data_IF_469529630478
#
_entry.id   IF_469529630478
#
_cell.length_a   1.000
_cell.length_b   1.000
_cell.length_c   1.000
_cell.angle_alpha   90.00
_cell.angle_beta   90.00
_cell.angle_gamma   90.00
#
_symmetry.space_group_name_H-M   'P 1'
#
loop_
_entity.id
_entity.type
_entity.pdbx_description
1 polymer ?
#
# COMPACT_ATOMS: atom_id res chain seq x y z
N UNK A 1 -9.12 6.05 8.20
CA UNK A 1 -8.53 5.82 7.04
C UNK A 1 -7.51 7.46 6.45
N UNK A 2 -8.05 8.48 5.85
CA UNK A 2 -8.27 9.56 5.36
C UNK A 2 -7.04 10.09 6.50
N UNK A 3 -7.17 10.45 7.72
CA UNK A 3 -6.85 11.19 8.66
C UNK A 3 -5.34 10.71 9.02
N UNK A 4 -5.06 9.48 8.86
CA UNK A 4 -4.03 8.59 9.07
C UNK A 4 -3.11 8.93 8.08
N UNK A 5 -3.97 8.59 6.73
CA UNK A 5 -3.18 9.15 5.25
C UNK A 5 -2.36 10.27 5.52
N UNK A 6 -3.15 11.05 5.40
CA UNK A 6 -2.99 12.65 5.45
C UNK A 6 -1.67 13.24 6.62
N UNK A 7 -1.61 12.70 7.56
CA UNK A 7 -0.38 12.81 9.06
C UNK A 7 0.29 11.88 7.77
N UNK A 8 0.48 10.87 7.32
CA UNK A 8 1.69 10.33 7.21
C UNK A 8 2.11 11.53 6.17
N UNK A 9 1.48 11.45 4.99
CA UNK A 9 1.71 12.70 4.07
C UNK A 9 2.78 13.44 4.13
N UNK A 10 2.41 14.54 5.78
CA UNK A 10 2.26 15.55 6.06
C UNK A 10 3.77 15.27 6.73
N UNK A 11 3.88 14.50 7.35
CA UNK A 11 5.26 13.71 8.31
C UNK A 11 6.40 13.27 6.95
N UNK A 12 5.92 12.94 6.21
CA UNK A 12 7.10 12.27 4.64
C UNK A 12 7.60 13.78 4.32
N UNK A 13 6.32 14.46 4.08
CA UNK A 13 6.98 16.16 3.42
C UNK A 13 7.89 16.70 4.23
N UNK A 14 7.61 16.84 5.74
CA UNK A 14 8.92 17.51 6.67
C UNK A 14 9.72 16.78 6.81
N UNK A 15 9.74 15.68 6.97
CA UNK A 15 11.11 14.84 7.42
C UNK A 15 11.83 14.75 5.76
N UNK A 16 11.29 14.97 5.20
CA UNK A 16 11.94 14.90 3.76
C UNK A 16 13.13 16.12 3.39
N UNK A 17 12.45 17.51 3.76
CA UNK A 17 13.27 18.36 4.16
C UNK A 17 14.13 18.29 5.02
N UNK A 18 14.61 17.31 6.05
CA UNK A 18 15.25 17.55 7.20
C UNK A 18 16.15 16.76 6.89
N UNK A 19 16.26 15.72 6.42
CA UNK A 19 16.68 14.23 6.60
C UNK A 19 17.38 14.05 4.84
N UNK A 20 18.46 13.53 4.91
CA UNK A 20 19.24 13.02 3.84
C UNK A 20 18.48 12.17 2.71
N UNK A 21 19.03 12.05 1.51
CA UNK A 21 18.32 10.37 0.78
C UNK A 21 19.07 9.47 1.23
N UNK A 22 19.80 9.38 1.96
CA UNK A 22 20.21 7.71 2.41
C UNK A 22 19.10 7.61 3.28
N UNK A 23 18.79 8.19 4.14
CA UNK A 23 18.12 7.99 5.65
C UNK A 23 16.66 7.33 5.06
N UNK A 24 16.39 7.73 3.81
CA UNK A 24 15.29 7.84 3.31
C UNK A 24 15.68 5.81 2.81
N UNK A 25 16.60 5.89 2.19
CA UNK A 25 16.96 4.51 1.72
C UNK A 25 17.16 3.37 2.21
N UNK A 26 17.77 4.01 3.76
CA UNK A 26 18.33 2.86 4.87
C UNK A 26 17.23 2.15 5.14
N UNK A 27 15.75 3.77 5.57
CA UNK A 27 14.67 3.22 6.21
C UNK A 27 13.72 2.23 4.96
N UNK A 28 13.89 2.50 3.52
CA UNK A 28 13.03 1.83 2.70
C UNK A 28 13.76 0.20 2.62
N UNK A 29 14.89 -0.19 2.91
CA UNK A 29 15.40 -1.59 3.05
C UNK A 29 14.72 -2.09 4.51
N UNK A 30 15.21 -1.40 5.65
CA UNK A 30 14.30 -1.63 6.80
C UNK A 30 13.01 -1.55 6.87
N UNK A 31 12.46 -1.04 6.07
CA UNK A 31 10.87 -1.07 6.25
C UNK A 31 9.89 -2.36 5.39
N UNK A 32 11.18 -2.69 4.60
CA UNK A 32 10.95 -3.73 3.42
C UNK A 32 11.17 -5.30 3.68
N UNK A 33 12.07 -4.99 4.86
CA UNK A 33 12.55 -6.46 5.25
C UNK A 33 11.56 -6.45 6.64
N UNK A 34 11.09 -6.10 7.28
CA UNK A 34 10.32 -5.77 8.70
C UNK A 34 8.56 -6.09 8.11
N UNK A 35 8.24 -5.36 6.64
CA UNK A 35 6.96 -5.91 5.95
C UNK A 35 6.67 -7.09 5.35
N UNK A 36 8.09 -8.07 5.32
CA UNK A 36 8.11 -9.46 5.22
C UNK A 36 8.05 -10.12 6.01
N UNK A 37 8.53 -9.70 7.47
CA UNK A 37 8.57 -10.77 8.51
C UNK A 37 6.95 -9.96 9.60
N UNK A 38 6.61 -8.89 8.85
CA UNK A 38 5.24 -8.58 10.22
C UNK A 38 3.77 -9.57 9.04
N UNK A 39 4.21 -10.46 7.86
CA UNK A 39 3.10 -11.31 7.56
C UNK A 39 3.01 -12.38 8.68
N UNK A 40 4.24 -12.81 9.44
CA UNK A 40 4.34 -14.18 9.80
C UNK A 40 3.68 -13.47 11.78
N UNK A 41 3.95 -12.22 11.60
CA UNK A 41 3.29 -12.24 13.16
C UNK A 41 2.03 -12.07 13.48
N UNK A 42 1.29 -12.29 12.55
CA UNK A 42 -0.42 -12.53 13.12
C UNK A 42 -0.73 -14.18 12.98
N UNK A 43 0.00 -14.98 12.06
CA UNK A 43 -0.08 -16.44 11.34
C UNK A 43 -1.49 -16.74 11.09
N UNK A 44 -2.17 -15.57 10.75
CA UNK A 44 -3.52 -15.21 10.22
C UNK A 44 -4.78 -15.38 10.78
N UNK A 45 -4.23 -14.96 12.03
CA UNK A 45 -5.12 -15.78 13.89
C UNK A 45 -6.16 -14.66 13.91
N UNK A 46 -5.95 -13.06 13.24
CA UNK A 46 -6.56 -12.40 13.05
C UNK A 46 -7.92 -12.69 11.86
N UNK A 47 -7.56 -13.24 11.07
CA UNK A 47 -8.62 -13.56 10.31
C UNK A 47 -9.47 -14.68 11.00
N UNK A 48 -8.77 -15.46 11.65
CA UNK A 48 -9.45 -16.79 11.78
C UNK A 48 -10.27 -16.17 13.48
N UNK A 49 -10.16 -15.28 14.10
CA UNK A 49 -11.33 -14.96 14.88
C UNK A 49 -12.45 -14.32 14.29
N UNK A 50 -11.83 -13.53 13.54
CA UNK A 50 -13.35 -12.76 12.90
C UNK A 50 -14.12 -13.47 12.25
N UNK A 51 -13.93 -14.59 11.35
CA UNK A 51 -13.92 -15.56 11.14
C UNK A 51 -15.07 -16.77 11.86
N UNK A 52 -14.61 -17.16 13.07
CA UNK A 52 -15.12 -17.92 13.98
C UNK A 52 -15.62 -17.14 15.52
N UNK A 53 -17.35 -17.12 15.27
CA UNK A 53 -18.14 -16.64 16.68
C UNK A 53 -18.12 -17.11 17.97
N UNK A 54 -17.56 -18.60 17.81
CA UNK A 54 -17.71 -19.26 19.12
C UNK A 54 -16.50 -19.30 19.69
N UNK A 55 -15.84 -18.36 20.31
CA UNK A 55 -14.11 -18.61 20.66
C UNK A 55 -14.46 -18.45 22.38
N UNK A 56 -13.79 -19.85 23.02
CA UNK A 56 -13.92 -19.43 24.31
C UNK A 56 -12.51 -18.81 24.67
N UNK A 57 -13.07 -17.55 26.09
CA UNK A 57 -11.58 -17.10 26.78
C UNK A 57 -10.46 -18.05 27.10
N UNK A 58 -10.40 -18.88 26.80
CA UNK A 58 -9.32 -19.98 27.41
C UNK A 58 -8.79 -20.08 25.77
N UNK A 59 -9.28 -20.23 24.53
CA UNK A 59 -9.17 -19.83 23.05
C UNK A 59 -8.35 -18.79 22.90
N UNK A 60 -8.96 -17.58 23.50
CA UNK A 60 -8.61 -16.69 22.75
C UNK A 60 -7.11 -15.65 23.84
N UNK A 61 -7.00 -16.43 24.97
CA UNK A 61 -5.94 -16.54 25.97
C UNK A 61 -4.49 -16.80 25.40
N UNK A 62 -4.93 -18.02 24.70
CA UNK A 62 -3.69 -19.06 24.29
C UNK A 62 -3.46 -18.48 22.93
N UNK A 63 -4.25 -17.99 22.00
CA UNK A 63 -3.69 -17.23 21.18
C UNK A 63 -3.16 -15.88 21.24
N UNK A 64 -3.60 -15.08 22.23
CA UNK A 64 -2.79 -13.73 22.77
C UNK A 64 -0.92 -14.43 22.69
N UNK A 65 -0.96 -15.61 23.93
CA UNK A 65 0.30 -15.92 24.07
C UNK A 65 1.13 -16.48 23.17
N UNK A 66 0.34 -17.11 21.92
CA UNK A 66 0.92 -17.56 20.56
C UNK A 66 1.66 -16.49 20.04
N UNK A 67 0.68 -15.18 19.69
CA UNK A 67 1.38 -13.76 19.11
C UNK A 67 2.47 -13.39 20.20
N UNK A 68 2.09 -13.46 20.97
CA UNK A 68 3.67 -12.88 21.87
C UNK A 68 4.88 -13.44 21.56
N UNK A 69 4.97 -14.94 21.64
CA UNK A 69 5.57 -15.54 21.44
C UNK A 69 6.24 -15.39 20.05
N UNK A 70 5.46 -15.53 18.90
CA UNK A 70 5.85 -15.34 17.99
C UNK A 70 6.63 -13.82 17.41
N UNK A 71 5.86 -12.89 17.91
CA UNK A 71 6.36 -11.51 17.83
C UNK A 71 7.51 -10.83 18.63
N UNK A 72 8.15 -11.87 19.93
CA UNK A 72 8.79 -11.98 20.32
C UNK A 72 10.27 -12.87 19.29
N UNK A 73 10.09 -14.30 18.69
CA UNK A 73 10.82 -14.90 17.88
C UNK A 73 11.26 -14.07 17.22
N UNK A 74 10.29 -13.42 16.48
CA UNK A 74 10.48 -12.78 15.27
C UNK A 74 11.75 -11.36 15.74
N UNK A 75 11.12 -10.68 16.64
CA UNK A 75 12.20 -9.70 17.14
C UNK A 75 13.72 -10.03 17.51
N UNK A 76 13.50 -11.45 18.38
CA UNK A 76 14.96 -12.23 18.23
C UNK A 76 15.64 -12.71 16.84
N UNK A 77 14.97 -13.42 15.98
CA UNK A 77 15.30 -13.79 14.86
C UNK A 77 15.90 -12.41 14.42
N UNK A 78 15.56 -11.47 13.95
CA UNK A 78 15.85 -10.24 13.11
C UNK A 78 16.82 -9.50 13.82
N UNK A 79 17.20 -9.49 15.18
CA UNK A 79 18.30 -9.30 15.80
C UNK A 79 19.38 -10.07 15.74
N UNK A 80 19.10 -11.28 15.21
CA UNK A 80 20.24 -12.21 14.92
C UNK A 80 20.93 -12.20 13.61
N UNK A 81 19.67 -11.96 13.02
CA UNK A 81 19.99 -11.88 11.14
C UNK A 81 20.23 -10.42 10.73
N UNK A 82 20.53 -9.60 11.59
CA UNK A 82 20.86 -7.81 11.23
C UNK A 82 22.18 -7.91 10.86
N UNK A 83 23.09 -8.91 11.18
CA UNK A 83 24.42 -8.56 10.73
C UNK A 83 24.52 -9.21 9.25
N UNK A 84 24.07 -10.34 9.33
CA UNK A 84 23.80 -11.32 7.81
C UNK A 84 23.05 -10.55 6.70
N UNK A 85 21.90 -9.90 7.17
CA UNK A 85 21.33 -8.47 6.41
C UNK A 85 22.39 -7.75 6.00
N UNK A 86 22.67 -6.98 6.79
CA UNK A 86 23.17 -5.65 6.41
C UNK A 86 24.63 -6.20 5.69
N UNK A 87 25.52 -7.19 6.13
CA UNK A 87 26.85 -7.39 5.46
C UNK A 87 27.21 -8.05 4.28
N UNK A 88 25.99 -8.96 4.36
CA UNK A 88 26.41 -9.71 3.24
C UNK A 88 24.90 -10.15 2.13
N UNK A 89 23.42 -9.69 2.66
CA UNK A 89 22.54 -9.17 1.72
C UNK A 89 22.76 -7.78 0.94
N UNK A 90 22.47 -6.95 1.78
CA UNK A 90 22.72 -5.25 0.92
C UNK A 90 23.67 -5.07 1.22
N UNK A 91 25.36 -4.82 1.59
CA UNK A 91 26.61 -4.62 2.16
C UNK A 91 26.26 -3.32 2.59
N UNK A 92 25.35 -3.15 3.52
CA UNK A 92 25.20 -1.95 3.87
C UNK A 92 25.43 -1.71 5.94
N UNK A 93 26.56 -1.78 6.06
CA UNK A 93 26.37 -2.33 7.87
C UNK A 93 25.85 -0.78 8.73
N UNK A 94 25.35 0.02 7.77
CA UNK A 94 24.45 0.89 9.01
C UNK A 94 23.02 0.49 9.51
N UNK A 95 22.78 -0.50 7.99
CA UNK A 95 21.46 -1.11 8.60
C UNK A 95 21.39 -2.01 9.91
N UNK A 96 22.41 -2.42 10.39
CA UNK A 96 22.54 -3.51 11.32
C UNK A 96 21.60 -2.77 12.64
N UNK A 97 22.50 -1.43 13.00
CA UNK A 97 21.67 -1.15 14.65
C UNK A 97 20.38 -0.54 14.20
N UNK A 98 19.82 -0.13 13.11
CA UNK A 98 18.66 0.29 12.54
C UNK A 98 17.48 -1.25 12.75
N UNK A 99 18.02 -2.05 12.24
CA UNK A 99 17.28 -3.78 12.18
C UNK A 99 17.46 -3.51 13.49
N UNK A 100 18.23 -3.80 14.52
CA UNK A 100 17.98 -4.28 15.43
C UNK A 100 16.80 -3.54 16.70
N UNK A 101 17.17 -2.14 16.35
CA UNK A 101 15.95 -1.24 16.98
C UNK A 101 14.57 -1.66 16.79
N UNK A 102 14.25 -1.22 14.99
CA UNK A 102 13.06 -1.69 14.69
C UNK A 102 12.24 -3.06 14.97
N UNK A 103 12.74 -3.76 15.37
CA UNK A 103 12.64 -5.44 15.92
C UNK A 103 11.55 -5.21 16.71
N UNK A 104 12.10 -3.92 17.83
CA UNK A 104 10.96 -4.28 18.95
C UNK A 104 9.93 -3.98 18.55
N UNK A 105 9.39 -3.40 17.54
CA UNK A 105 7.74 -3.49 16.98
C UNK A 105 7.03 -4.00 16.57
N UNK A 106 7.92 -5.44 16.49
CA UNK A 106 7.12 -6.67 16.17
C UNK A 106 6.62 -7.28 17.79
N UNK A 107 7.17 -6.72 19.01
CA UNK A 107 6.79 -6.64 20.07
C UNK A 107 5.73 -6.10 20.31
N UNK A 108 6.07 -4.93 20.20
CA UNK A 108 4.72 -3.67 20.27
C UNK A 108 3.65 -4.20 19.48
N UNK A 109 3.27 -4.63 18.04
CA UNK A 109 2.60 -5.17 16.96
C UNK A 109 1.97 -6.32 18.02
N UNK A 110 2.31 -7.13 18.34
CA UNK A 110 1.98 -8.28 19.59
C UNK A 110 1.33 -8.06 20.10
N UNK A 111 1.48 -7.60 21.25
CA UNK A 111 0.77 -7.00 22.02
C UNK A 111 -0.45 -6.42 22.36
N UNK A 112 -0.81 -5.95 20.69
CA UNK A 112 -1.67 -5.24 20.89
C UNK A 112 -2.81 -5.75 19.64
N UNK A 113 -1.93 -6.73 18.93
CA UNK A 113 -2.54 -7.45 17.93
C UNK A 113 -4.23 -7.81 18.46
N UNK A 114 -4.14 -8.78 19.15
CA UNK A 114 -5.24 -9.38 19.83
C UNK A 114 -6.46 -8.56 20.67
N UNK A 115 -6.08 -7.26 20.92
CA UNK A 115 -7.14 -6.30 21.28
C UNK A 115 -7.80 -5.55 20.10
N UNK A 116 -6.37 -5.11 19.23
CA UNK A 116 -7.35 -4.67 17.62
C UNK A 116 -8.41 -5.27 17.33
N UNK A 117 -7.95 -6.74 17.33
CA UNK A 117 -9.13 -8.13 16.03
C UNK A 117 -10.63 -7.67 17.18
N UNK A 118 -10.24 -7.65 18.60
CA UNK A 118 -11.21 -8.34 19.44
C UNK A 118 -12.86 -7.10 19.34
N UNK A 119 -11.67 -5.49 19.45
CA UNK A 119 -12.31 -4.75 18.73
C UNK A 119 -12.85 -4.34 17.58
N UNK A 120 -11.94 -4.73 16.22
CA UNK A 120 -12.88 -5.08 15.01
C UNK A 120 -14.19 -5.55 15.00
N UNK A 121 -13.77 -7.14 15.88
CA UNK A 121 -15.13 -8.11 16.13
C UNK A 121 -15.90 -7.45 16.41
N UNK A 122 -16.13 -6.68 17.44
CA UNK A 122 -17.10 -6.16 18.51
C UNK A 122 -17.58 -4.58 17.55
N UNK A 123 -16.80 -4.56 16.36
CA UNK A 123 -17.49 -2.97 15.92
C UNK A 123 -17.01 -1.96 15.79
N UNK A 124 -16.11 -2.14 16.92
CA UNK A 124 -15.81 -0.32 17.81
C UNK A 124 -14.44 0.12 16.84
N UNK A 125 -15.20 0.74 16.08
CA UNK A 125 -14.26 1.28 14.68
C UNK A 125 -13.91 2.26 14.97
N UNK A 126 -14.55 3.60 16.07
CA UNK A 126 -14.49 4.89 16.51
C UNK A 126 -12.99 4.76 17.68
N UNK A 127 -13.45 3.95 18.13
CA UNK A 127 -12.17 4.02 19.35
C UNK A 127 -10.81 3.28 18.28
N UNK A 128 -10.72 2.13 17.66
CA UNK A 128 -9.87 2.09 16.36
C UNK A 128 -9.34 3.03 15.77
N UNK A 129 -10.20 3.97 15.27
CA UNK A 129 -9.80 5.36 14.88
C UNK A 129 -8.74 6.21 15.58
N UNK A 130 -9.29 6.63 16.36
CA UNK A 130 -9.26 7.26 17.83
C UNK A 130 -7.48 7.03 17.87
N UNK A 131 -7.39 5.92 18.07
CA UNK A 131 -6.00 4.52 18.81
C UNK A 131 -5.08 5.01 17.64
N UNK A 132 -5.53 4.48 16.21
CA UNK A 132 -4.26 4.85 15.21
C UNK A 132 -4.23 6.28 14.61
N UNK A 133 -4.95 7.59 14.71
CA UNK A 133 -4.60 8.70 14.91
C UNK A 133 -3.84 9.39 16.08
N UNK A 134 -4.43 8.85 16.64
CA UNK A 134 -3.01 9.38 17.86
C UNK A 134 -2.20 8.57 18.19
N UNK A 135 -2.31 7.50 17.97
CA UNK A 135 -0.37 6.56 17.99
C UNK A 135 0.47 7.56 16.71
N UNK A 136 -0.14 7.57 15.34
CA UNK A 136 0.26 7.86 14.22
C UNK A 136 0.68 9.69 14.34
N UNK A 137 -0.14 10.63 15.15
CA UNK A 137 0.45 11.99 15.83
C UNK A 137 1.75 11.77 16.68
N UNK A 138 1.74 10.88 17.83
CA UNK A 138 3.02 10.84 18.85
C UNK A 138 4.06 9.91 18.08
N UNK A 139 4.00 9.15 17.24
CA UNK A 139 4.61 8.87 15.95
C UNK A 139 5.50 9.71 15.07
N UNK A 140 4.51 10.47 14.70
CA UNK A 140 4.85 12.51 13.63
C UNK A 140 5.75 12.82 14.83
N UNK A 141 5.13 13.34 16.13
CA UNK A 141 5.59 14.92 16.50
C UNK A 141 7.11 13.72 16.85
N UNK A 142 6.99 12.72 17.82
CA UNK A 142 8.78 12.44 18.10
C UNK A 142 9.47 12.42 16.75
N UNK A 143 9.05 11.58 15.38
CA UNK A 143 10.00 11.84 14.07
C UNK A 143 10.52 13.10 13.96
N UNK A 144 9.35 14.03 14.14
CA UNK A 144 10.14 15.77 13.88
C UNK A 144 11.04 16.11 14.78
N UNK A 145 10.63 15.83 16.26
CA UNK A 145 11.49 16.24 17.29
C UNK A 145 13.01 15.51 17.16
N UNK A 146 12.80 14.30 16.89
CA UNK A 146 13.91 14.04 16.73
C UNK A 146 14.77 14.27 15.70
N UNK A 147 14.77 15.16 14.74
CA UNK A 147 14.97 15.15 13.66
C UNK A 147 15.56 16.65 13.88
N UNK A 148 14.98 17.53 14.61
CA UNK A 148 14.95 18.38 14.95
C UNK A 148 16.63 19.15 15.64
N UNK A 149 16.92 17.69 16.53
CA UNK A 149 18.18 17.92 17.62
C UNK A 149 19.21 16.69 16.57
N UNK A 150 18.71 15.55 15.68
CA UNK A 150 19.77 15.20 14.95
C UNK A 150 18.81 14.72 13.94
N UNK A 151 19.16 15.25 12.84
CA UNK A 151 18.46 14.70 11.72
C UNK A 151 19.10 13.43 10.81
N UNK A 152 19.00 12.37 11.42
CA UNK A 152 19.19 11.04 10.98
C UNK A 152 18.28 10.55 10.71
N UNK A 153 18.89 9.32 9.96
CA UNK A 153 17.59 7.96 10.15
C UNK A 153 16.44 7.35 11.16
N UNK A 154 17.68 7.49 12.35
CA UNK A 154 16.88 7.01 13.97
C UNK A 154 15.72 8.44 14.01
N UNK A 155 15.61 9.63 13.43
CA UNK A 155 14.59 9.99 13.68
C UNK A 155 12.93 9.09 12.86
N UNK A 156 12.89 8.45 11.38
CA UNK A 156 12.69 7.89 11.17
C UNK A 156 11.78 6.18 12.41
N UNK A 157 13.18 6.09 12.65
CA UNK A 157 13.05 4.86 13.55
C UNK A 157 12.31 5.14 14.86
N UNK A 158 12.45 6.03 15.49
CA UNK A 158 12.07 6.86 16.18
C UNK A 158 10.82 6.92 16.53
N UNK A 159 10.32 7.28 15.35
CA UNK A 159 8.45 7.50 14.45
C UNK A 159 7.95 6.16 14.58
N UNK A 160 7.99 5.35 13.96
CA UNK A 160 8.29 3.76 13.56
C UNK A 160 7.39 3.54 15.64
N UNK A 161 8.70 3.19 15.94
CA UNK A 161 8.44 2.51 17.29
C UNK A 161 7.30 3.39 18.53
N UNK A 162 7.63 5.03 18.61
CA UNK A 162 6.80 5.89 19.21
C UNK A 162 5.22 5.48 18.56
N UNK A 163 5.22 5.25 17.38
CA UNK A 163 3.87 4.63 16.96
C UNK A 163 3.39 2.97 17.31
N UNK A 164 4.05 2.51 17.28
CA UNK A 164 3.88 0.74 17.69
C UNK A 164 3.63 0.83 19.28
N UNK A 165 4.63 1.22 19.43
CA UNK A 165 3.88 1.54 21.22
C UNK A 165 3.07 1.83 21.77
N UNK A 166 2.66 3.28 21.44
CA UNK A 166 1.65 4.61 21.62
C UNK A 166 0.48 3.40 20.82
N UNK A 167 0.04 2.73 19.92
CA UNK A 167 -1.26 1.93 19.14
C UNK A 167 -1.03 1.00 20.30
N UNK A 168 -0.34 -0.10 20.59
CA UNK A 168 -0.45 -1.38 21.90
C UNK A 168 -0.90 -0.62 23.24
N UNK A 169 -0.14 0.38 23.54
CA UNK A 169 -0.75 1.08 24.86
C UNK A 169 -2.20 1.97 24.51
N UNK A 170 -2.36 2.37 23.92
CA UNK A 170 -3.90 2.49 23.81
C UNK A 170 -5.18 2.18 23.18
N UNK A 171 -4.63 1.02 22.58
CA UNK A 171 -5.77 -0.34 22.19
C UNK A 171 -5.40 -0.96 23.62
N UNK A 172 -4.68 -1.28 24.68
CA UNK A 172 -5.09 -1.85 26.23
C UNK A 172 -5.87 -0.70 26.70
N UNK A 173 -5.56 0.38 26.63
CA UNK A 173 -6.00 1.51 27.63
C UNK A 173 -7.87 1.49 27.12
N UNK A 174 -8.08 1.67 25.65
CA UNK A 174 -9.45 2.25 25.44
C UNK A 174 -10.00 0.97 24.66
N UNK A 175 -10.13 -0.19 24.26
CA UNK A 175 -10.15 -1.00 23.64
C UNK A 175 -10.30 -2.33 24.12
N UNK A 176 -9.37 -3.01 25.04
CA UNK A 176 -9.61 -4.09 25.89
C UNK A 176 -10.76 -4.35 26.51
N UNK A 177 -11.51 -3.56 27.29
CA UNK A 177 -13.17 -3.61 27.99
C UNK A 177 -12.52 -4.64 28.99
N UNK A 178 -11.78 -4.28 29.94
CA UNK A 178 -11.21 -5.35 30.72
C UNK A 178 -10.99 -6.90 30.74
N UNK A 179 -10.71 -6.88 29.21
CA UNK A 179 -10.21 -8.27 29.01
C UNK A 179 -8.88 -8.26 29.43
N UNK A 180 -8.76 -9.79 30.20
CA UNK A 180 -7.20 -9.67 30.48
C UNK A 180 -6.59 -11.30 30.10
N UNK A 181 -5.66 -11.94 29.30
CA UNK A 181 -5.26 -13.35 28.91
C UNK A 181 -4.90 -14.10 30.36
N UNK A 182 -5.39 -14.76 30.61
CA UNK A 182 -5.50 -15.92 31.41
C UNK A 182 -3.67 -16.40 31.33
N UNK A 183 -3.04 -16.45 32.76
CA UNK A 183 -1.87 -17.43 31.82
C UNK A 183 -1.66 -18.98 31.67
N UNK A 184 -2.50 -19.03 31.05
CA UNK A 184 -2.62 -20.71 30.61
C UNK A 184 -2.71 -21.15 28.75
N UNK A 185 -1.43 -22.01 28.31
CA UNK A 185 -1.78 -22.08 26.78
C UNK A 185 -2.11 -23.35 27.01
N UNK A 186 -3.10 -23.29 25.69
CA UNK A 186 -3.30 -24.67 25.36
C UNK A 186 -3.78 -25.07 24.12
N UNK A 187 -2.48 -25.62 23.34
CA UNK A 187 -2.60 -25.93 21.75
C UNK A 187 -3.52 -26.72 21.32
N UNK A 188 -3.89 -27.63 21.91
CA UNK A 188 -4.80 -28.50 20.90
C UNK A 188 -5.96 -27.53 20.93
N UNK A 189 -6.27 -26.58 21.63
CA UNK A 189 -8.04 -25.65 21.33
C UNK A 189 -7.64 -25.23 19.67
N UNK A 190 -6.73 -24.91 19.50
CA UNK A 190 -6.14 -23.61 18.52
C UNK A 190 -5.57 -24.22 16.98
N UNK A 191 -5.60 -25.28 16.80
CA UNK A 191 -5.17 -25.74 15.78
C UNK A 191 -5.97 -25.68 14.91
N UNK A 192 -7.17 -25.86 14.86
CA UNK A 192 -7.77 -25.09 13.55
C UNK A 192 -8.14 -23.61 13.17
N UNK A 193 -7.25 -22.79 13.95
CA UNK A 193 -7.54 -21.60 13.73
C UNK A 193 -5.56 -21.07 12.47
N UNK A 194 -4.96 -22.04 13.38
CA UNK A 194 -3.37 -21.86 12.81
C UNK A 194 -3.48 -22.65 10.92
N UNK A 195 -4.10 -23.66 11.16
CA UNK A 195 -4.98 -24.31 9.42
C UNK A 195 -5.16 -23.28 8.71
N UNK A 196 -6.23 -22.91 9.36
CA UNK A 196 -6.97 -21.65 8.20
C UNK A 196 -5.89 -20.36 8.05
N UNK A 197 -5.43 -19.96 9.54
CA UNK A 197 -4.54 -18.88 9.06
C UNK A 197 -3.11 -18.89 7.98
N UNK A 198 -2.55 -20.03 8.53
CA UNK A 198 -1.50 -20.58 7.03
C UNK A 198 -1.94 -20.22 5.84
N UNK A 199 -2.92 -20.71 5.66
CA UNK A 199 -3.35 -19.99 3.80
C UNK A 199 -3.73 -18.62 3.77
N UNK A 200 -3.87 -18.17 4.27
CA UNK A 200 -4.08 -16.39 4.34
C UNK A 200 -2.42 -16.15 4.45
N UNK A 201 -1.59 -16.78 5.30
CA UNK A 201 -0.47 -16.03 5.50
C UNK A 201 0.67 -16.67 4.43
N UNK A 202 0.44 -17.29 3.67
CA UNK A 202 1.15 -18.15 2.80
C UNK A 202 0.65 -16.98 1.06
N UNK A 203 -0.74 -16.74 0.96
CA UNK A 203 -1.07 -15.67 0.37
C UNK A 203 -0.20 -14.34 0.46
N UNK A 204 -0.74 -13.93 1.79
CA UNK A 204 0.19 -12.36 2.22
C UNK A 204 1.54 -12.49 2.26
N UNK A 205 2.38 -13.56 2.23
CA UNK A 205 3.37 -13.69 1.80
C UNK A 205 4.06 -13.46 0.87
N UNK A 206 3.81 -14.00 -0.20
CA UNK A 206 3.91 -13.95 -1.89
C UNK A 206 3.73 -12.60 -2.11
N UNK A 207 2.69 -12.13 -1.57
CA UNK A 207 1.63 -10.75 -1.99
C UNK A 207 2.65 -9.74 -1.66
N UNK A 208 3.38 -10.18 -0.36
CA UNK A 208 4.47 -8.87 0.52
C UNK A 208 6.12 -9.01 -0.43
N UNK A 209 5.98 -10.18 -0.77
CA UNK A 209 7.53 -10.18 -2.04
C UNK A 209 6.85 -9.48 -2.89
N UNK A 210 5.94 -9.41 -4.02
CA UNK A 210 5.77 -8.88 -5.16
C UNK A 210 5.67 -7.42 -4.82
N UNK A 211 5.34 -7.25 -3.64
CA UNK A 211 5.08 -5.36 -3.93
C UNK A 211 6.57 -4.86 -3.20
N UNK A 212 7.07 -5.67 -1.93
CA UNK A 212 8.54 -4.98 -2.09
C UNK A 212 9.77 -5.43 -2.76
N UNK A 213 9.11 -6.25 -4.00
CA UNK A 213 10.78 -6.47 -5.34
C UNK A 213 11.84 -5.65 -5.21
N UNK A 214 10.86 -4.46 -5.72
CA UNK A 214 12.19 -3.28 -6.05
C UNK A 214 12.82 -2.60 -5.24
N UNK A 215 12.38 -2.85 -4.00
CA UNK A 215 13.12 -2.06 -3.21
C UNK A 215 14.42 -3.18 -2.43
N UNK A 216 14.07 -4.45 -2.79
CA UNK A 216 14.42 -5.53 -2.19
C UNK A 216 15.60 -5.62 -3.25
N UNK A 217 15.63 -5.31 -4.10
CA UNK A 217 16.91 -5.63 -5.83
C UNK A 217 17.35 -4.45 -5.27
N UNK A 218 16.48 -3.02 -5.31
CA UNK A 218 17.27 -1.47 -5.61
C UNK A 218 18.20 -1.91 -4.11
N UNK A 219 17.44 -1.93 -2.72
CA UNK A 219 18.61 -2.30 -1.77
C UNK A 219 19.86 -2.48 -2.35
N UNK A 220 19.61 -4.20 -2.32
CA UNK A 220 20.78 -4.67 -3.05
C UNK A 220 22.25 -4.43 -4.21
N UNK A 221 21.42 -3.70 -5.11
CA UNK A 221 21.92 -3.27 -6.57
C UNK A 221 22.76 -1.59 -6.32
N UNK A 222 22.29 -1.20 -5.21
CA UNK A 222 22.34 0.49 -5.26
C UNK A 222 22.84 1.20 -3.82
N UNK A 223 23.55 2.08 -4.02
CA UNK A 223 23.54 2.67 -2.53
C UNK A 223 22.38 3.67 -1.86
N UNK A 224 22.73 3.45 -0.19
CA UNK A 224 21.27 3.99 0.27
C UNK A 224 20.87 5.58 -0.27
N UNK A 225 21.18 6.43 -0.64
CA UNK A 225 20.88 7.94 -1.21
C UNK A 225 20.40 7.98 -2.60
N UNK A 226 20.96 6.58 -3.56
CA UNK A 226 20.18 6.65 -4.47
C UNK A 226 18.68 5.75 -4.49
N UNK A 227 18.60 4.78 -3.65
CA UNK A 227 17.22 3.98 -3.08
C UNK A 227 16.73 5.11 -2.60
N UNK A 228 17.19 5.86 -1.48
CA UNK A 228 16.33 7.11 -0.52
C UNK A 228 15.50 7.98 -1.99
N UNK A 229 16.07 8.37 -2.98
CA UNK A 229 15.61 9.01 -4.48
C UNK A 229 14.49 8.11 -4.62
N UNK A 230 14.81 7.13 -4.84
CA UNK A 230 13.59 6.18 -5.35
C UNK A 230 12.38 5.95 -4.62
N UNK A 231 12.36 5.86 -3.57
CA UNK A 231 11.74 5.31 -2.40
C UNK A 231 11.21 6.40 -2.02
N UNK A 232 11.18 7.27 -1.66
CA UNK A 232 10.21 8.81 -1.90
C UNK A 232 9.12 8.74 -2.73
N UNK A 233 9.17 9.03 -4.26
CA UNK A 233 8.51 9.27 -5.04
C UNK A 233 7.95 8.27 -5.33
N UNK A 234 8.23 6.60 -4.64
CA UNK A 234 7.60 5.50 -5.17
C UNK A 234 5.91 5.50 -3.99
N UNK A 235 6.90 6.15 -2.40
CA UNK A 235 5.95 6.01 -1.40
C UNK A 235 4.21 7.37 -1.97
N UNK A 236 5.07 8.60 -2.70
CA UNK A 236 4.36 9.29 -3.09
C UNK A 236 3.02 8.96 -4.35
N UNK A 237 3.71 7.63 -5.07
CA UNK A 237 2.74 7.50 -5.71
C UNK A 237 2.22 6.56 -5.26
N UNK A 238 2.12 5.45 -4.61
CA UNK A 238 1.59 4.78 -3.58
C UNK A 238 0.10 5.39 -2.74
N UNK A 239 0.75 6.40 -2.44
CA UNK A 239 -0.40 7.16 -1.50
C UNK A 239 -1.87 7.29 -2.00
N UNK A 240 -1.65 7.69 -3.87
CA UNK A 240 -3.09 7.86 -4.19
C UNK A 240 -3.61 6.50 -4.45
N UNK A 241 -3.26 5.34 -4.91
CA UNK A 241 -3.23 4.24 -4.77
C UNK A 241 -4.41 3.77 -4.09
N UNK A 242 -3.67 3.86 -2.32
CA UNK A 242 -3.73 3.69 -1.62
C UNK A 242 -5.34 3.97 -0.78
N UNK A 243 -5.39 5.74 -1.28
CA UNK A 243 -6.78 6.26 -0.95
C UNK A 243 -7.63 6.33 -1.33
N UNK A 244 -7.53 6.16 -3.10
CA UNK A 244 -9.09 5.75 -4.16
C UNK A 244 -9.02 4.47 -4.18
N UNK A 245 -8.62 3.30 -3.71
CA UNK A 245 -8.89 1.90 -4.23
C UNK A 245 -9.89 1.80 -3.46
N UNK A 246 -9.41 1.39 -2.22
CA UNK A 246 -10.58 0.82 -1.05
C UNK A 246 -11.84 1.56 -1.32
N UNK A 247 -12.05 2.77 -1.66
CA UNK A 247 -13.54 3.48 -2.28
C UNK A 247 -14.48 2.66 -2.81
N UNK A 248 -13.16 2.20 -4.07
CA UNK A 248 -14.39 1.67 -5.18
C UNK A 248 -14.31 0.10 -4.96
N UNK A 249 -13.55 -0.39 -4.38
CA UNK A 249 -13.63 -1.99 -4.19
C UNK A 249 -14.26 -2.44 -2.98
N UNK A 250 -14.81 -1.54 -2.30
CA UNK A 250 -15.67 -1.67 -1.19
C UNK A 250 -16.76 -1.65 -1.54
N UNK A 251 -17.27 -0.77 -2.78
CA UNK A 251 -18.80 -0.86 -3.33
C UNK A 251 -18.41 -2.16 -4.23
N UNK A 252 -17.99 -2.42 -4.51
CA UNK A 252 -17.76 -3.69 -6.09
C UNK A 252 -17.88 -4.69 -5.77
N UNK A 253 -16.65 -5.56 -4.84
CA UNK A 253 -16.90 -6.89 -4.25
C UNK A 253 -18.17 -7.21 -3.89
N UNK A 254 -18.98 -6.33 -2.95
CA UNK A 254 -20.04 -7.24 -2.22
C UNK A 254 -21.33 -7.14 -3.62
N UNK A 255 -21.15 -6.27 -4.71
CA UNK A 255 -22.47 -6.59 -5.81
C UNK A 255 -22.05 -7.48 -6.73
N UNK A 256 -19.91 -7.63 -6.74
CA UNK A 256 -20.06 -8.83 -7.90
C UNK A 256 -20.40 -10.17 -7.02
N UNK A 257 -20.05 -10.24 -5.90
CA UNK A 257 -19.91 -11.71 -4.76
C UNK A 257 -21.89 -11.75 -5.36
N UNK A 258 -22.57 -10.94 -4.76
CA UNK A 258 -24.23 -11.38 -5.33
C UNK A 258 -24.90 -11.57 -6.37
N UNK A 259 -24.04 -10.98 -7.59
CA UNK A 259 -24.21 -10.90 -9.17
C UNK A 259 -23.17 -12.44 -9.68
N UNK A 260 -22.76 -13.25 -8.95
CA UNK A 260 -21.86 -14.36 -9.41
C UNK A 260 -22.66 -15.20 -10.08
N UNK A 261 -23.72 -15.70 -10.27
CA UNK A 261 -23.95 -16.84 -10.78
C UNK A 261 -25.11 -15.95 -12.00
N UNK A 262 -25.01 -14.68 -12.64
CA UNK A 262 -24.74 -14.03 -13.90
C UNK A 262 -23.84 -13.93 -14.34
N UNK A 263 -23.49 -14.48 -15.15
CA UNK A 263 -22.15 -14.31 -16.06
C UNK A 263 -21.93 -12.58 -16.77
N UNK A 264 -23.09 -12.25 -17.28
CA UNK A 264 -23.52 -11.13 -17.99
C UNK A 264 -23.66 -10.02 -17.22
N UNK A 265 -24.35 -10.26 -16.18
CA UNK A 265 -24.11 -9.01 -15.23
C UNK A 265 -23.19 -8.65 -13.92
N UNK A 266 -22.77 -9.81 -14.16
CA UNK A 266 -21.28 -10.07 -13.60
C UNK A 266 -19.75 -9.01 -14.49
N UNK A 267 -20.09 -9.50 -15.47
CA UNK A 267 -19.56 -8.80 -16.47
C UNK A 267 -19.93 -7.05 -16.23
N UNK A 268 -21.02 -6.90 -16.59
CA UNK A 268 -20.83 -5.50 -16.45
C UNK A 268 -20.78 -4.75 -15.22
N UNK A 269 -21.05 -5.68 -14.21
CA UNK A 269 -20.74 -5.23 -12.36
C UNK A 269 -18.99 -4.85 -12.53
N UNK A 270 -17.94 -5.62 -13.36
CA UNK A 270 -16.57 -5.64 -13.12
C UNK A 270 -16.45 -4.63 -14.15
N UNK A 271 -16.75 -4.23 -15.32
CA UNK A 271 -16.38 -3.35 -16.23
C UNK A 271 -16.83 -1.58 -15.75
N UNK A 272 -17.64 -1.70 -15.16
CA UNK A 272 -18.02 -0.67 -14.99
C UNK A 272 -16.95 0.32 -13.42
N UNK A 273 -16.89 -1.26 -12.20
CA UNK A 273 -15.96 -1.14 -11.28
C UNK A 273 -14.48 -0.52 -11.77
N UNK A 274 -14.17 -1.09 -12.89
CA UNK A 274 -12.54 -0.76 -13.74
C UNK A 274 -12.88 0.34 -14.13
N UNK A 275 -14.02 0.90 -14.35
CA UNK A 275 -13.94 2.17 -15.35
C UNK A 275 -14.40 3.25 -14.18
N UNK A 276 -14.83 3.40 -13.08
CA UNK A 276 -14.77 4.42 -12.22
C UNK A 276 -13.10 3.90 -11.59
N UNK A 277 -12.50 3.11 -11.26
CA UNK A 277 -10.68 3.15 -10.67
C UNK A 277 -10.14 3.50 -11.75
N UNK A 278 -10.49 3.43 -12.81
CA UNK A 278 -9.54 4.19 -13.68
C UNK A 278 -9.55 5.33 -14.25
N UNK A 279 -11.21 6.18 -13.79
CA UNK A 279 -11.57 7.29 -14.34
C UNK A 279 -11.24 8.33 -13.34
N UNK A 280 -10.56 7.95 -11.62
CA UNK A 280 -10.31 8.42 -10.42
C UNK A 280 -9.22 8.10 -10.54
N UNK A 281 -8.02 6.93 -11.12
CA UNK A 281 -6.70 7.30 -10.75
C UNK A 281 -6.04 7.83 -11.66
N UNK A 282 -6.82 7.59 -13.27
CA UNK A 282 -5.77 8.22 -14.12
C UNK A 282 -5.79 9.80 -13.92
N UNK A 283 -6.63 10.56 -13.91
CA UNK A 283 -6.25 12.15 -13.86
C UNK A 283 -5.14 12.62 -12.82
N UNK A 284 -5.55 12.02 -11.63
CA UNK A 284 -4.49 11.95 -10.76
C UNK A 284 -2.96 11.66 -10.99
N UNK A 285 -2.66 10.17 -11.50
CA UNK A 285 -1.38 9.74 -12.06
C UNK A 285 -0.70 10.48 -13.12
N UNK A 286 -1.24 10.94 -14.24
CA UNK A 286 -1.66 11.83 -15.14
C UNK A 286 -0.96 13.38 -14.70
N UNK A 287 -1.47 13.75 -13.77
CA UNK A 287 -1.12 14.68 -13.26
C UNK A 287 0.34 15.05 -12.37
N UNK A 288 0.08 13.83 -11.77
CA UNK A 288 0.92 13.84 -10.66
C UNK A 288 2.95 13.53 -11.86
N UNK A 289 2.35 12.36 -13.31
CA UNK A 289 3.63 12.49 -14.38
C UNK A 289 3.88 13.82 -14.84
N UNK A 290 2.87 14.79 -15.40
CA UNK A 290 3.27 16.13 -15.79
C UNK A 290 4.09 17.06 -15.07
N UNK A 291 3.14 17.21 -14.24
CA UNK A 291 3.81 17.84 -12.77
C UNK A 291 4.96 17.43 -11.60
N UNK A 292 5.48 16.22 -12.23
CA UNK A 292 6.39 15.61 -11.31
C UNK A 292 7.96 16.60 -10.38
N UNK A 293 8.19 17.28 -11.32
CA UNK A 293 8.94 18.46 -10.79
C UNK A 293 8.12 19.27 -9.99
N UNK A 294 7.24 20.08 -10.41
CA UNK A 294 6.34 20.32 -9.36
C UNK A 294 6.22 19.92 -8.22
N UNK A 295 5.05 18.87 -8.32
CA UNK A 295 4.81 18.26 -7.02
C UNK A 295 6.31 17.95 -6.28
N UNK A 296 7.67 17.24 -6.88
CA UNK A 296 8.39 17.05 -5.79
C UNK A 296 9.00 18.37 -5.08
N UNK A 297 9.16 19.24 -6.08
CA UNK A 297 9.67 20.36 -5.27
C UNK A 297 8.42 20.77 -3.92
N UNK A 298 7.14 20.78 -4.61
CA UNK A 298 6.23 21.22 -3.45
C UNK A 298 6.17 20.35 -1.96
N UNK A 299 6.47 18.98 -2.54
CA UNK A 299 6.12 17.82 -1.32
C UNK A 299 7.39 17.70 -0.67
N UNK A 300 8.29 17.18 -1.30
CA UNK A 300 9.81 16.91 -0.85
C UNK A 300 10.81 17.96 -0.75
N UNK A 301 10.27 19.09 -1.36
CA UNK A 301 11.24 19.49 -1.42
C UNK A 301 12.38 20.35 -2.56
N UNK A 302 13.36 21.10 -2.89
CA UNK A 302 14.09 21.52 -3.55
C UNK A 302 15.59 20.41 -4.01
N UNK A 303 15.87 20.04 -2.75
CA UNK A 303 17.02 18.95 -2.32
C UNK A 303 16.60 17.51 -3.74
N UNK A 304 15.32 17.15 -3.66
CA UNK A 304 14.79 16.17 -4.38
C UNK A 304 14.41 16.40 -5.40
N UNK A 305 14.85 17.58 -6.34
CA UNK A 305 14.49 17.73 -8.29
C UNK A 305 14.86 16.82 -9.19
N UNK A 306 16.29 15.97 -8.40
CA UNK A 306 16.53 14.70 -9.49
C UNK A 306 15.21 13.56 -9.55
N UNK A 307 14.92 13.61 -8.67
CA UNK A 307 13.91 12.31 -8.56
C UNK A 307 12.68 12.57 -9.28
N UNK A 308 12.46 13.95 -9.95
CA UNK A 308 11.23 14.26 -10.80
C UNK A 308 11.57 13.02 -12.16
N UNK A 309 12.08 12.54 -12.73
CA UNK A 309 12.03 11.49 -13.52
C UNK A 309 11.38 10.25 -13.01
N UNK A 310 12.13 9.93 -12.30
CA UNK A 310 11.38 8.43 -11.12
C UNK A 310 10.06 8.83 -10.64
N UNK A 311 9.38 9.92 -10.25
CA UNK A 311 8.05 10.34 -10.31
C UNK A 311 7.42 9.63 -11.21
N UNK A 312 7.65 10.28 -12.43
CA UNK A 312 7.11 10.16 -13.90
C UNK A 312 6.64 8.66 -14.39
N UNK A 313 7.77 7.89 -14.29
CA UNK A 313 7.63 6.29 -14.50
C UNK A 313 7.17 5.42 -13.33
N UNK A 314 7.36 6.11 -11.70
CA UNK A 314 6.55 5.65 -10.72
C UNK A 314 5.10 5.96 -10.69
N UNK A 315 5.03 6.90 -11.13
CA UNK A 315 3.30 7.68 -11.56
C UNK A 315 2.72 6.48 -12.79
N UNK A 316 3.12 5.85 -13.98
CA UNK A 316 3.02 5.08 -15.04
C UNK A 316 2.47 3.84 -14.09
N UNK A 317 3.56 3.47 -13.17
CA UNK A 317 3.64 2.48 -12.50
C UNK A 317 2.30 2.37 -11.72
N UNK A 318 1.82 2.74 -10.68
CA UNK A 318 1.06 3.33 -9.95
C UNK A 318 -0.37 3.43 -10.64
N UNK A 319 -0.71 4.28 -11.66
CA UNK A 319 -1.42 4.02 -12.40
C UNK A 319 -1.92 2.75 -13.34
N UNK A 320 -1.30 1.94 -13.56
CA UNK A 320 -1.63 0.93 -13.78
C UNK A 320 -1.89 -0.46 -12.98
N UNK A 321 -0.88 -0.40 -12.09
CA UNK A 321 -1.13 -1.24 -10.66
C UNK A 321 -2.72 -0.99 -9.83
N UNK A 322 -3.36 0.32 -9.87
CA UNK A 322 -4.33 0.22 -9.33
C UNK A 322 -5.56 0.10 -10.10
N UNK A 323 -5.36 -0.95 -11.23
CA UNK A 323 -6.17 -1.40 -12.02
C UNK A 323 -6.24 -2.45 -11.56
N UNK A 324 -5.25 -3.62 -11.00
CA UNK A 324 -5.07 -4.63 -10.48
C UNK A 324 -6.43 -4.93 -9.63
N UNK A 325 -6.87 -4.33 -8.00
CA UNK A 325 -7.68 -4.63 -7.60
C UNK A 325 -8.78 -4.89 -7.56
N UNK A 326 -9.62 -4.19 -9.09
CA UNK A 326 -11.02 -4.75 -9.36
C UNK A 326 -10.87 -6.15 -9.45
N UNK A 327 -9.51 -6.78 -10.27
CA UNK A 327 -9.38 -8.09 -10.86
C UNK A 327 -9.70 -9.08 -9.39
N UNK A 328 -8.59 -8.38 -8.49
CA UNK A 328 -8.45 -9.37 -7.39
C UNK A 328 -10.02 -9.62 -6.36
N UNK A 329 -10.65 -8.55 -6.59
CA UNK A 329 -12.24 -8.52 -6.12
C UNK A 329 -12.55 -9.28 -6.79
N UNK A 330 -12.66 -9.22 -8.36
CA UNK A 330 -13.62 -9.96 -8.88
C UNK A 330 -13.31 -11.65 -8.62
N UNK A 331 -12.16 -11.95 -8.48
CA UNK A 331 -11.40 -13.35 -8.05
C UNK A 331 -12.34 -14.04 -6.94
N UNK A 332 -11.91 -12.91 -5.58
CA UNK A 332 -12.61 -13.26 -4.35
C UNK A 332 -14.25 -13.19 -4.56
N UNK A 333 -14.72 -12.54 -4.94
CA UNK A 333 -16.19 -12.47 -5.58
C UNK A 333 -17.09 -13.62 -6.13
N UNK A 334 -16.17 -14.87 -6.90
CA UNK A 334 -16.31 -15.84 -7.49
C UNK A 334 -15.68 -17.03 -6.41
N UNK A 335 -15.45 -16.96 -5.47
CA UNK A 335 -14.39 -17.94 -4.51
C UNK A 335 -13.22 -18.77 -5.18
N UNK A 336 -12.98 -17.84 -5.99
CA UNK A 336 -11.14 -18.42 -6.67
C UNK A 336 -10.05 -17.71 -5.88
N UNK A 337 -10.18 -17.36 -5.06
CA UNK A 337 -9.49 -17.42 -3.56
C UNK A 337 -7.47 -18.02 -4.21
N UNK A 338 -7.66 -19.26 -4.43
CA UNK A 338 -6.74 -20.08 -4.94
C UNK A 338 -6.11 -19.80 -6.15
N UNK A 339 -6.70 -19.18 -7.12
CA UNK A 339 -6.14 -18.75 -8.68
C UNK A 339 -5.54 -17.17 -8.25
N UNK A 340 -5.73 -16.53 -7.12
CA UNK A 340 -5.29 -15.34 -6.81
C UNK A 340 -3.96 -15.66 -6.04
N UNK A 341 -4.13 -16.70 -5.64
CA UNK A 341 -2.63 -17.22 -4.93
C UNK A 341 -1.56 -17.93 -6.05
N UNK A 342 -2.28 -18.00 -6.88
CA UNK A 342 -1.34 -19.14 -7.96
C UNK A 342 -0.18 -17.91 -9.17
N UNK A 343 -1.76 -17.07 -9.20
CA UNK A 343 -1.03 -15.81 -10.23
C UNK A 343 -0.08 -14.95 -9.34
N UNK A 344 -0.01 -14.30 -7.86
CA UNK A 344 0.69 -13.87 -7.10
C UNK A 344 2.24 -14.81 -7.30
N UNK A 345 2.13 -16.06 -7.01
CA UNK A 345 3.25 -16.66 -7.32
C UNK A 345 4.03 -16.52 -8.45
N UNK A 346 3.39 -16.74 -9.40
CA UNK A 346 3.68 -16.82 -10.93
C UNK A 346 4.51 -15.61 -11.18
N UNK A 347 3.78 -14.47 -11.03
CA UNK A 347 3.95 -13.11 -10.77
C UNK A 347 5.79 -13.06 -9.71
N UNK A 348 5.57 -13.64 -9.01
CA UNK A 348 7.22 -13.53 -8.58
C UNK A 348 8.32 -14.05 -9.36
N UNK A 349 7.89 -15.30 -10.12
CA UNK A 349 9.13 -15.44 -11.36
C UNK A 349 9.13 -14.83 -11.84
N UNK A 350 8.24 -13.84 -12.47
CA UNK A 350 8.25 -12.53 -13.47
C UNK A 350 8.98 -11.29 -13.26
N UNK A 351 8.36 -10.93 -11.91
CA UNK A 351 8.67 -9.77 -11.47
C UNK A 351 10.40 -9.41 -11.19
N UNK A 352 10.83 -11.10 -10.52
CA UNK A 352 11.65 -10.69 -9.64
C UNK A 352 12.97 -10.65 -10.99
N UNK A 353 12.90 -11.58 -11.76
CA UNK A 353 14.08 -11.64 -12.90
C UNK A 353 13.72 -10.42 -13.76
N UNK A 354 13.08 -9.56 -14.08
CA UNK A 354 12.91 -8.53 -15.17
C UNK A 354 13.38 -7.20 -14.35
N UNK A 355 13.28 -7.30 -12.96
CA UNK A 355 13.90 -6.05 -12.26
C UNK A 355 14.90 -6.22 -12.02
N UNK A 356 15.53 -6.98 -11.55
CA UNK A 356 16.86 -7.69 -11.55
C UNK A 356 17.47 -7.45 -12.75
N UNK A 357 17.00 -7.41 -13.95
CA UNK A 357 17.65 -7.19 -15.41
C UNK A 357 17.45 -5.71 -15.73
N UNK A 358 16.59 -5.18 -15.29
CA UNK A 358 16.42 -3.66 -15.51
C UNK A 358 17.40 -2.62 -14.48
N UNK A 359 17.54 -3.37 -13.02
CA UNK A 359 18.35 -2.55 -12.31
C UNK A 359 19.59 -2.29 -12.74
N UNK A 360 20.00 -3.07 -13.67
CA UNK A 360 21.48 -2.88 -14.31
C UNK A 360 21.63 -1.49 -15.46
N UNK A 361 20.42 -1.21 -15.44
CA UNK A 361 20.47 0.27 -16.37
C UNK A 361 20.06 1.50 -15.45
N UNK A 362 20.46 1.06 -14.15
CA UNK A 362 20.59 2.23 -13.18
C UNK A 362 19.27 2.47 -12.41
N UNK A 363 19.09 3.29 -11.31
CA UNK A 363 17.59 3.39 -10.79
C UNK A 363 16.26 3.77 -11.69
N UNK A 364 16.58 4.57 -12.51
CA UNK A 364 15.69 4.41 -13.80
C UNK A 364 15.20 3.43 -14.48
N UNK A 365 16.31 2.70 -14.80
CA UNK A 365 15.69 0.84 -15.17
C UNK A 365 15.04 0.18 -14.30
N UNK A 366 14.90 0.46 -12.72
CA UNK A 366 14.01 0.00 -11.99
C UNK A 366 13.29 -0.04 -11.99
N UNK A 367 12.94 1.65 -11.90
CA UNK A 367 11.48 2.36 -12.55
C UNK A 367 11.25 2.19 -13.59
N UNK A 368 11.70 2.07 -14.68
CA UNK A 368 11.32 1.52 -16.12
C UNK A 368 10.70 0.41 -16.08
N UNK A 369 11.44 -0.45 -15.38
CA UNK A 369 11.21 -1.87 -15.18
C UNK A 369 9.69 -2.34 -14.69
N UNK A 370 9.50 -1.71 -13.37
CA UNK A 370 8.29 -1.54 -12.90
C UNK A 370 6.86 -0.65 -13.98
N UNK A 371 7.27 -0.58 -13.92
CA UNK A 371 6.31 0.41 -15.36
C UNK A 371 5.63 -0.53 -16.42
N UNK A 372 6.76 -1.15 -17.40
CA UNK A 372 7.02 -1.77 -18.11
C UNK A 372 6.04 -3.42 -18.11
N UNK A 373 6.28 -4.12 -16.63
CA UNK A 373 5.76 -4.94 -16.09
C UNK A 373 4.29 -4.67 -16.02
N UNK A 374 3.63 -3.56 -15.54
CA UNK A 374 2.06 -3.30 -14.84
C UNK A 374 1.81 -3.22 -16.52
N UNK A 375 2.28 -2.56 -17.07
CA UNK A 375 1.69 -2.17 -19.01
C UNK A 375 1.63 -3.66 -19.36
N UNK A 376 2.86 -4.42 -19.68
CA UNK A 376 2.90 -5.71 -19.53
C UNK A 376 1.29 -6.67 -19.46
N UNK A 377 1.26 -6.64 -17.93
CA UNK A 377 0.16 -7.23 -17.11
C UNK A 377 -0.98 -7.23 -17.60
N UNK A 378 -1.25 -6.10 -18.72
CA UNK A 378 -2.99 -5.62 -18.55
C UNK A 378 -3.13 -6.58 -19.76
N UNK A 379 -2.73 -7.05 -20.22
CA UNK A 379 -3.43 -8.32 -21.41
C UNK A 379 -3.16 -9.66 -20.74
N UNK A 380 -2.20 -10.41 -19.76
CA UNK A 380 -2.38 -11.55 -18.97
C UNK A 380 -3.10 -11.89 -18.25
N UNK A 381 -3.14 -10.51 -17.33
CA UNK A 381 -4.28 -10.53 -16.05
C UNK A 381 -6.30 -10.51 -16.79
N UNK A 382 -5.97 -10.10 -17.81
CA UNK A 382 -7.33 -9.92 -18.57
C UNK A 382 -7.63 -11.55 -18.98
N UNK A 383 -6.63 -11.95 -19.60
CA UNK A 383 -6.42 -13.52 -20.23
C UNK A 383 -6.95 -14.92 -19.37
N UNK A 384 -5.87 -14.53 -18.05
CA UNK A 384 -5.65 -15.38 -17.16
C UNK A 384 -7.37 -15.19 -15.90
N UNK A 385 -7.48 -13.78 -15.70
CA UNK A 385 -8.36 -13.74 -14.55
C UNK A 385 -9.59 -12.86 -14.65
N UNK A 386 -9.74 -12.13 -15.57
CA UNK A 386 -10.96 -11.91 -16.25
C UNK A 386 -11.78 -12.64 -17.30
N UNK A 387 -11.40 -12.33 -18.16
CA UNK A 387 -11.98 -13.60 -19.22
C UNK A 387 -12.62 -14.73 -19.23
N UNK A 388 -11.86 -15.92 -18.22
CA UNK A 388 -12.30 -17.23 -18.09
C UNK A 388 -14.26 -16.79 -16.97
N UNK A 389 -14.03 -15.50 -16.16
CA UNK A 389 -15.00 -15.61 -14.68
C UNK A 389 -16.05 -14.74 -15.37
N UNK A 390 -16.10 -13.51 -16.01
CA UNK A 390 -16.74 -12.40 -16.13
C UNK A 390 -17.26 -12.91 -18.12
N UNK A 391 -16.27 -13.43 -18.50
CA UNK A 391 -16.47 -13.02 -20.19
C UNK A 391 -16.53 -12.14 -20.55
N UNK A 392 -15.77 -10.82 -20.80
CA UNK A 392 -14.94 -9.97 -21.22
C UNK A 392 -14.60 -10.01 -22.47
N UNK A 393 -14.93 -9.45 -23.45
CA UNK A 393 -13.81 -9.40 -24.47
C UNK A 393 -12.58 -8.41 -24.40
N UNK A 394 -11.77 -8.37 -25.20
CA UNK A 394 -10.54 -7.80 -24.72
C UNK A 394 -10.46 -6.11 -25.21
N UNK A 395 -11.36 -6.10 -26.22
CA UNK A 395 -11.84 -4.65 -26.61
C UNK A 395 -12.84 -4.01 -25.64
N UNK A 396 -13.95 -4.82 -25.13
CA UNK A 396 -14.49 -4.32 -23.68
C UNK A 396 -13.47 -3.95 -22.54
N UNK A 397 -13.24 -4.79 -22.26
CA UNK A 397 -11.69 -3.98 -21.36
C UNK A 397 -10.68 -3.37 -21.23
N UNK A 398 -10.01 -3.39 -22.72
CA UNK A 398 -9.45 -1.95 -23.32
C UNK A 398 -9.83 -0.58 -22.87
N UNK A 399 -11.06 -0.90 -23.68
CA UNK A 399 -12.06 0.45 -23.74
C UNK A 399 -12.68 1.11 -22.10
N UNK A 400 -12.42 -0.11 -20.99
CA UNK A 400 -12.83 0.58 -19.97
C UNK A 400 -11.29 1.53 -19.06
N UNK A 401 -10.25 1.16 -19.87
CA UNK A 401 -9.08 1.73 -19.88
C UNK A 401 -8.55 3.00 -20.70
N UNK A 402 -9.27 2.79 -21.65
CA UNK A 402 -8.39 4.07 -22.56
C UNK A 402 -9.39 5.35 -23.05
N UNK A 403 -10.52 4.98 -22.63
CA UNK A 403 -11.42 6.66 -22.29
C UNK A 403 -11.20 6.90 -20.93
N UNK A 404 -11.00 6.53 -20.16
CA UNK A 404 -10.22 7.47 -19.10
C UNK A 404 -8.85 7.99 -19.25
N UNK A 405 -8.43 7.55 -20.14
CA UNK A 405 -6.69 7.73 -20.35
C UNK A 405 -7.12 8.51 -21.06
N UNK A 406 -7.60 8.54 -22.16
CA UNK A 406 -7.70 9.46 -23.54
C UNK A 406 -8.26 11.16 -22.50
N UNK A 407 -9.58 11.01 -22.07
CA UNK A 407 -9.74 11.81 -21.40
C UNK A 407 -9.05 12.70 -20.38
N UNK A 408 -8.33 12.00 -19.20
CA UNK A 408 -7.32 12.29 -18.48
C UNK A 408 -5.59 13.21 -19.30
N UNK A 409 -5.34 12.11 -20.16
CA UNK A 409 -4.48 13.15 -20.84
C UNK A 409 -4.62 14.23 -21.72
N UNK A 410 -5.79 14.65 -22.39
CA UNK A 410 -5.93 15.78 -22.93
C UNK A 410 -6.50 16.74 -21.62
N UNK A 411 -7.08 16.53 -20.78
CA UNK A 411 -7.55 17.49 -19.50
C UNK A 411 -6.22 18.12 -19.01
N UNK A 412 -5.23 17.19 -18.67
CA UNK A 412 -4.29 17.54 -17.96
C UNK A 412 -2.99 18.49 -18.83
N UNK A 413 -3.58 17.78 -20.07
CA UNK A 413 -2.31 18.56 -21.16
C UNK A 413 -2.79 19.96 -21.80
N UNK A 414 -4.28 19.98 -21.44
CA UNK A 414 -4.93 21.32 -21.80
C UNK A 414 -4.42 22.01 -20.42
N UNK A 415 -4.31 21.62 -19.27
CA UNK A 415 -3.87 22.26 -18.12
C UNK A 415 -2.31 22.59 -18.15
N UNK A 416 -1.35 21.65 -18.27
CA UNK A 416 -0.54 22.23 -18.68
C UNK A 416 0.11 23.72 -19.45
N UNK A 417 -0.59 23.64 -20.61
CA UNK A 417 -0.56 24.21 -21.31
C UNK A 417 -0.95 25.52 -20.95
N UNK A 418 -1.92 25.70 -20.44
CA UNK A 418 -2.42 27.23 -19.64
C UNK A 418 -1.35 27.73 -18.78
N UNK A 419 -0.47 26.65 -18.52
CA UNK A 419 0.52 27.60 -17.25
C UNK A 419 1.59 27.35 -17.64
N UNK A 420 1.99 27.41 -18.42
CA UNK A 420 3.83 27.43 -19.15
C UNK A 420 4.20 28.52 -18.82
N UNK A 421 3.44 29.58 -18.56
CA UNK A 421 3.70 31.01 -18.08
C UNK A 421 4.09 31.19 -17.04
N UNK A 422 3.62 30.41 -15.95
CA UNK A 422 3.51 30.67 -14.71
C UNK A 422 5.20 30.09 -14.24
N UNK A 423 5.79 30.49 -13.18
CA UNK A 423 6.64 30.21 -12.60
C UNK A 423 6.70 29.38 -11.19
N UNK A 424 6.00 29.88 -10.43
CA UNK A 424 5.82 29.57 -8.93
C UNK A 424 5.19 28.12 -8.71
N UNK A 425 5.79 27.11 -8.67
CA UNK A 425 5.09 25.45 -8.77
C UNK A 425 3.90 25.27 -8.19
N UNK A 426 3.58 26.15 -6.85
CA UNK A 426 2.05 26.06 -6.56
C UNK A 426 1.25 26.86 -7.03
N UNK A 427 1.04 28.19 -7.77
CA UNK A 427 0.27 28.13 -8.62
C UNK A 427 0.41 27.34 -9.97
N UNK A 428 1.23 27.25 -10.71
CA UNK A 428 1.16 26.64 -11.78
C UNK A 428 0.41 25.00 -11.33
N UNK A 429 0.77 24.44 -10.13
CA UNK A 429 -0.18 22.78 -10.19
C UNK A 429 -1.79 23.43 -9.76
N UNK A 430 -1.79 24.48 -9.43
CA UNK A 430 -3.26 24.66 -8.46
C UNK A 430 -4.58 25.17 -9.66
N UNK A 431 -3.49 25.88 -10.67
CA UNK A 431 -4.36 26.67 -11.51
C UNK A 431 -4.42 25.71 -12.81
N UNK A 432 -3.21 24.51 -13.09
CA UNK A 432 -3.31 23.02 -13.69
C UNK A 432 -4.79 22.56 -13.69
N UNK A 433 -5.01 22.08 -12.30
CA UNK A 433 -5.93 21.31 -11.90
C UNK A 433 -7.29 22.48 -11.68
N UNK A 434 -7.37 23.68 -11.74
CA UNK A 434 -8.74 24.46 -11.90
C UNK A 434 -8.75 23.88 -13.36
N UNK A 435 -8.17 24.36 -14.27
CA UNK A 435 -8.44 24.18 -15.74
C UNK A 435 -8.33 22.51 -16.24
N UNK A 436 -7.62 21.43 -15.55
CA UNK A 436 -7.79 20.18 -16.31
C UNK A 436 -9.07 19.56 -15.52
N UNK A 437 -9.41 20.14 -14.04
CA UNK A 437 -11.09 19.45 -13.75
C UNK A 437 -12.18 19.54 -14.40
N UNK A 438 -12.73 20.58 -15.20
CA UNK A 438 -14.07 21.00 -16.06
C UNK A 438 -13.62 20.19 -17.19
N UNK A 439 -12.22 20.31 -17.95
CA UNK A 439 -11.85 19.63 -18.86
C UNK A 439 -12.56 18.21 -19.17
N UNK A 440 -11.72 18.11 -17.87
CA UNK A 440 -11.84 16.30 -18.19
C UNK A 440 -13.23 15.67 -17.58
N UNK A 441 -14.11 17.25 -16.72
CA UNK A 441 -15.37 16.45 -16.95
C UNK A 441 -16.32 16.38 -17.70
N UNK A 442 -15.91 17.67 -18.80
CA UNK A 442 -16.52 18.06 -19.92
C UNK A 442 -16.24 16.34 -21.04
N UNK A 443 -14.93 16.29 -20.99
CA UNK A 443 -14.30 15.00 -21.87
C UNK A 443 -15.04 13.92 -21.89
N UNK A 444 -15.26 13.18 -20.31
CA UNK A 444 -16.01 12.50 -19.77
C UNK A 444 -17.62 12.16 -19.78
N UNK A 445 -18.14 13.71 -20.24
CA UNK A 445 -19.00 13.19 -20.46
C UNK A 445 -19.39 12.55 -21.87
N UNK A 446 -18.41 13.22 -22.96
CA UNK A 446 -18.67 12.91 -24.18
C UNK A 446 -18.13 11.47 -24.43
N UNK A 447 -16.93 10.69 -23.91
CA UNK A 447 -16.59 9.43 -24.15
C UNK A 447 -16.73 8.65 -23.00
N UNK A 448 -17.14 9.11 -21.70
CA UNK A 448 -17.58 8.41 -20.44
C UNK A 448 -18.38 8.35 -19.99
N UNK A 449 -19.62 8.75 -20.11
CA UNK A 449 -20.85 9.11 -19.33
C UNK A 449 -21.37 8.49 -18.21
N UNK A 450 -21.30 7.17 -18.28
CA UNK A 450 -21.44 5.78 -17.23
C UNK A 450 -20.89 5.97 -16.05
N UNK A 451 -19.94 6.81 -15.93
CA UNK A 451 -19.03 7.29 -15.01
C UNK A 451 -19.44 8.44 -14.37
N UNK A 452 -19.82 9.27 -14.93
CA UNK A 452 -20.55 10.70 -14.65
C UNK A 452 -22.09 10.33 -14.04
N UNK A 453 -22.85 9.69 -14.42
CA UNK A 453 -24.20 9.30 -14.14
C UNK A 453 -23.92 8.43 -12.69
N UNK A 454 -22.89 7.27 -12.75
CA UNK A 454 -22.86 6.65 -11.30
C UNK A 454 -22.39 7.68 -10.73
N UNK A 455 -21.68 8.41 -10.55
CA UNK A 455 -20.53 9.74 -9.67
C UNK A 455 -22.27 10.45 -9.10
N UNK A 456 -23.19 10.69 -10.06
CA UNK A 456 -24.20 12.01 -9.50
C UNK A 456 -24.70 11.14 -8.67
N UNK A 457 -25.31 9.73 -9.33
CA UNK A 457 -26.40 8.59 -8.14
C UNK A 457 -25.64 8.71 -6.87
N UNK A 458 -24.36 9.00 -6.38
CA UNK A 458 -23.52 8.25 -5.59
C UNK A 458 -23.82 10.02 -4.14
N UNK A 459 -24.00 11.05 -5.12
CA UNK A 459 -24.17 12.88 -4.82
C UNK A 459 -25.17 12.99 -4.33
N UNK A 460 -26.08 12.21 -5.40
CA UNK A 460 -27.67 12.61 -4.97
C UNK A 460 -28.24 11.89 -3.92
N UNK A 461 -28.31 10.48 -3.58
CA UNK A 461 -28.29 9.66 -2.58
C UNK A 461 -28.08 10.07 -1.27
N UNK A 462 -27.74 11.25 -0.54
CA UNK A 462 -27.28 11.85 0.64
C UNK A 462 -28.76 12.07 1.03
#
# INVERSE_FOLDING_TARGET
MVGRASLQFVQMAILARMLAPADFGLMAIVLSVTAFMQVFTDLGVSTAIIHYQDISESQLSSLYWLNVSVGTALMVLLMAASPLISASIFHQPALQPILILISLNFLFLAVGQQVRVMAEKALHFSVLAKVEISAALGGCVAAITWACFAPTVYALVAGVLVNGFLQALLLWLLASEGWRPAPRFHVRGIGHFLKFGAYIMAGDFVNSLNRQADVLIGGRMFPAAILGSYSLPRNLSMSVANVTNPIVTRVGLPVMAKTQHDKAFLKSVYLKTMRMTASVNFPIYILLAAFSRDAVILVLGKRWIDSAPLLVLLAIFGMFRSCGNPAGSLLLAVGKADLSFRWNLALVFVVFPVLWGASHFHIIGLAAGQAGLMIGMVVPMWYFLIRPYCGARLGEYLLTLLAPLIAATCAVLTGYLSVSHLTAPIWRLACAVLVAAPVYVAISWLVNRSWLTAMQQLLLRR
#
